data_IF_892451125035
#
_entry.id   IF_892451125035
#
_cell.length_a   1.000
_cell.length_b   1.000
_cell.length_c   1.000
_cell.angle_alpha   90.00
_cell.angle_beta   90.00
_cell.angle_gamma   90.00
#
_symmetry.space_group_name_H-M   'P 1'
#
loop_
_entity.id
_entity.type
_entity.pdbx_description
1 polymer ?
#
# COMPACT_ATOMS: atom_id res chain seq x y z
N UNK A 1 -36.74 17.56 -15.41
CA UNK A 1 -35.77 15.82 -15.67
C UNK A 1 -34.28 16.62 -15.56
N UNK A 2 -33.68 17.21 -16.70
CA UNK A 2 -32.39 17.83 -16.49
C UNK A 2 -31.63 18.02 -14.95
N UNK A 3 -32.59 19.08 -14.82
CA UNK A 3 -32.39 19.98 -13.39
C UNK A 3 -31.96 18.91 -12.42
N UNK A 4 -32.79 17.64 -12.30
CA UNK A 4 -32.79 16.80 -10.85
C UNK A 4 -31.48 15.77 -11.27
N UNK A 5 -30.73 15.32 -12.33
CA UNK A 5 -29.53 14.81 -12.68
C UNK A 5 -28.44 15.64 -12.66
N UNK A 6 -28.44 17.02 -12.79
CA UNK A 6 -27.54 18.17 -12.32
C UNK A 6 -27.59 18.05 -10.93
N UNK A 7 -28.65 18.50 -9.87
CA UNK A 7 -28.35 18.03 -8.48
C UNK A 7 -28.04 16.69 -7.94
N UNK A 8 -28.18 15.50 -8.76
CA UNK A 8 -27.54 14.08 -8.37
C UNK A 8 -25.97 14.16 -8.49
N UNK A 9 -25.68 14.75 -9.36
CA UNK A 9 -24.24 14.91 -9.60
C UNK A 9 -23.94 15.78 -8.64
N UNK A 10 -23.97 16.62 -8.54
CA UNK A 10 -23.17 17.52 -7.46
C UNK A 10 -23.12 17.20 -5.82
N UNK A 11 -24.39 16.48 -5.79
CA UNK A 11 -24.52 15.32 -4.24
C UNK A 11 -23.46 14.34 -4.56
N UNK A 12 -23.26 13.52 -5.53
CA UNK A 12 -22.30 12.74 -5.54
C UNK A 12 -21.00 13.03 -5.79
N UNK A 13 -21.07 14.30 -6.26
CA UNK A 13 -19.10 15.34 -5.93
C UNK A 13 -19.14 15.08 -4.46
N UNK A 14 -19.53 15.19 -3.85
CA UNK A 14 -19.01 14.68 -2.32
C UNK A 14 -19.27 13.42 -1.79
N UNK A 15 -19.01 12.24 -2.49
CA UNK A 15 -18.73 10.51 -2.74
C UNK A 15 -17.79 11.05 -3.54
N UNK A 16 -16.28 10.99 -3.16
CA UNK A 16 -15.49 10.74 -4.47
C UNK A 16 -15.78 9.13 -4.75
N UNK A 17 -16.13 7.89 -4.32
CA UNK A 17 -16.42 6.80 -4.48
C UNK A 17 -18.00 6.25 -4.15
N UNK A 18 -18.99 5.89 -5.40
CA UNK A 18 -19.92 5.50 -4.59
C UNK A 18 -20.70 4.18 -5.27
N UNK A 19 -21.48 3.72 -4.78
CA UNK A 19 -21.89 2.49 -4.89
C UNK A 19 -23.82 2.87 -5.32
N UNK A 20 -24.55 1.64 -6.39
CA UNK A 20 -25.97 2.42 -6.40
C UNK A 20 -26.80 2.59 -5.20
N UNK A 21 -26.31 1.81 -3.77
CA UNK A 21 -26.83 2.19 -2.85
C UNK A 21 -26.80 3.66 -2.42
N UNK A 22 -25.84 4.23 -2.14
CA UNK A 22 -25.78 5.21 -2.46
C UNK A 22 -26.81 6.39 -3.30
N UNK A 23 -27.07 6.29 -4.24
CA UNK A 23 -27.50 7.14 -5.04
C UNK A 23 -29.27 6.42 -4.78
N UNK A 24 -29.62 5.41 -3.97
CA UNK A 24 -30.56 5.03 -3.65
C UNK A 24 -31.46 5.71 -2.61
N UNK A 25 -30.49 6.67 -2.17
CA UNK A 25 -31.30 7.19 -0.60
C UNK A 25 -31.73 8.60 -1.48
N UNK A 26 -31.76 8.77 -3.06
CA UNK A 26 -32.68 9.94 -3.49
C UNK A 26 -33.61 9.40 -4.19
N UNK A 27 -33.58 7.99 -4.66
CA UNK A 27 -34.89 6.97 -5.29
C UNK A 27 -35.59 6.59 -4.56
N UNK A 28 -36.69 6.16 -5.12
CA UNK A 28 -37.62 4.98 -4.44
C UNK A 28 -37.58 3.51 -4.51
N UNK A 29 -36.60 3.09 -5.60
CA UNK A 29 -35.80 1.84 -6.08
C UNK A 29 -34.58 1.91 -6.55
N UNK A 30 -33.99 0.55 -6.27
CA UNK A 30 -32.62 0.66 -6.96
C UNK A 30 -32.90 0.63 -8.33
N UNK A 31 -33.85 0.43 -9.13
CA UNK A 31 -34.05 0.28 -10.70
C UNK A 31 -34.11 1.79 -11.15
N UNK A 32 -34.79 2.72 -10.48
CA UNK A 32 -34.71 4.15 -10.78
C UNK A 32 -33.29 4.79 -10.16
N UNK A 33 -32.62 4.62 -9.18
CA UNK A 33 -30.99 4.48 -8.88
C UNK A 33 -30.08 4.38 -10.13
N UNK A 34 -30.16 2.82 -10.53
CA UNK A 34 -29.68 2.49 -11.42
C UNK A 34 -29.57 2.97 -12.86
N UNK A 35 -30.56 3.52 -13.30
CA UNK A 35 -30.98 4.27 -14.43
C UNK A 35 -30.58 5.90 -14.34
N UNK A 36 -30.21 6.39 -13.49
CA UNK A 36 -30.03 7.99 -13.03
C UNK A 36 -28.54 7.52 -13.27
N UNK A 37 -27.62 6.27 -12.49
CA UNK A 37 -26.23 6.75 -12.85
C UNK A 37 -26.17 6.08 -14.60
N UNK A 38 -26.94 5.39 -15.26
CA UNK A 38 -26.67 4.77 -16.57
C UNK A 38 -26.42 5.92 -17.46
N UNK A 39 -27.75 7.44 -16.83
CA UNK A 39 -28.01 8.48 -17.20
C UNK A 39 -26.64 9.29 -17.52
N UNK A 40 -25.97 9.43 -16.38
CA UNK A 40 -24.66 10.35 -16.03
C UNK A 40 -23.88 9.68 -16.47
N UNK A 41 -23.77 8.75 -16.64
CA UNK A 41 -22.51 7.84 -17.10
C UNK A 41 -22.54 7.93 -19.18
N UNK A 42 -23.46 7.94 -19.87
CA UNK A 42 -24.10 8.57 -20.73
C UNK A 42 -23.76 10.02 -21.18
N UNK A 43 -23.75 11.05 -20.53
CA UNK A 43 -23.64 12.32 -20.06
C UNK A 43 -22.21 12.51 -19.84
N UNK A 44 -21.14 11.71 -19.89
CA UNK A 44 -20.11 11.37 -19.25
C UNK A 44 -19.66 12.43 -17.79
N UNK A 45 -20.52 12.35 -17.24
CA UNK A 45 -20.18 13.42 -15.86
C UNK A 45 -19.84 11.81 -14.48
N UNK A 46 -19.90 10.89 -15.01
CA UNK A 46 -19.94 9.71 -13.85
C UNK A 46 -19.31 8.46 -14.70
N UNK A 47 -18.25 7.49 -14.26
CA UNK A 47 -17.31 6.63 -14.78
C UNK A 47 -17.41 5.92 -13.59
N UNK A 48 -17.69 4.20 -14.31
CA UNK A 48 -17.77 3.19 -13.59
C UNK A 48 -16.15 2.47 -13.60
N UNK A 49 -15.99 2.22 -12.07
CA UNK A 49 -14.78 2.00 -11.53
C UNK A 49 -14.37 0.44 -11.88
N UNK A 50 -15.84 -0.29 -11.16
CA UNK A 50 -15.73 -1.48 -11.19
C UNK A 50 -17.28 -1.97 -10.76
N UNK A 51 -17.70 -3.08 -10.94
CA UNK A 51 -19.21 -3.92 -11.02
C UNK A 51 -19.54 -3.05 -9.25
N UNK A 52 -20.62 -2.09 -9.60
CA UNK A 52 -21.37 -1.63 -8.26
C UNK A 52 -20.39 -0.52 -7.86
N UNK A 53 -19.33 -0.08 -8.04
CA UNK A 53 -18.78 1.15 -8.20
C UNK A 53 -18.51 2.31 -8.72
N UNK A 54 -18.84 3.33 -8.63
CA UNK A 54 -18.18 4.41 -9.31
C UNK A 54 -17.88 6.10 -9.00
N UNK A 55 -17.55 6.72 -9.83
CA UNK A 55 -17.00 7.95 -9.47
C UNK A 55 -17.88 9.22 -10.24
N UNK A 56 -18.07 10.64 -9.89
CA UNK A 56 -17.80 11.28 -10.53
C UNK A 56 -16.69 11.82 -11.64
N UNK A 57 -16.98 12.23 -12.94
CA UNK A 57 -16.24 12.78 -13.82
C UNK A 57 -15.88 14.21 -13.68
N UNK A 58 -14.85 15.41 -13.36
CA UNK A 58 -14.86 16.32 -12.87
C UNK A 58 -15.11 17.13 -14.05
N UNK A 59 -16.13 18.16 -14.35
CA UNK A 59 -16.43 18.93 -14.98
C UNK A 59 -15.55 19.71 -15.70
N UNK A 60 -14.19 20.52 -14.84
CA UNK A 60 -13.12 21.30 -14.58
C UNK A 60 -12.14 20.35 -15.83
N UNK A 61 -11.53 19.20 -15.10
CA UNK A 61 -10.57 18.36 -15.46
C UNK A 61 -10.92 17.58 -15.90
N UNK A 62 -11.85 16.83 -16.57
CA UNK A 62 -12.58 15.63 -17.25
C UNK A 62 -12.11 14.40 -16.61
N UNK A 63 -11.03 14.74 -15.55
CA UNK A 63 -10.62 13.41 -15.22
C UNK A 63 -11.36 12.89 -13.58
N UNK A 64 -11.15 11.35 -13.34
CA UNK A 64 -11.88 11.11 -11.95
C UNK A 64 -12.07 11.80 -10.83
N UNK A 65 -12.81 12.14 -10.11
CA UNK A 65 -12.57 12.48 -8.93
C UNK A 65 -12.47 11.84 -8.18
N UNK A 66 -12.85 10.63 -7.39
CA UNK A 66 -11.77 9.73 -6.71
C UNK A 66 -10.26 9.48 -7.37
N UNK A 67 -9.59 9.60 -6.37
CA UNK A 67 -7.80 9.41 -6.20
C UNK A 67 -7.89 7.82 -6.30
N UNK A 68 -7.08 7.13 -6.73
CA UNK A 68 -6.31 5.87 -6.25
C UNK A 68 -6.00 5.34 -5.04
N UNK A 69 -5.98 5.95 -3.92
CA UNK A 69 -6.18 5.52 -2.53
C UNK A 69 -7.45 5.73 -2.42
N UNK A 70 -8.44 6.55 -2.69
CA UNK A 70 -10.02 6.48 -2.02
C UNK A 70 -10.43 5.73 -2.68
N UNK A 71 -10.39 4.90 -4.29
CA UNK A 71 -10.69 4.03 -4.96
C UNK A 71 -10.30 3.07 -3.54
N UNK A 72 -8.53 2.76 -3.87
CA UNK A 72 -8.19 1.55 -2.95
C UNK A 72 -8.98 1.30 -1.59
N UNK A 73 -9.77 2.31 -0.59
CA UNK A 73 -9.68 2.07 -0.05
C UNK A 73 -11.53 1.54 0.54
N UNK A 74 -12.03 1.73 -0.84
CA UNK A 74 -13.23 1.17 -1.12
C UNK A 74 -13.81 0.32 -1.60
N UNK A 75 -12.75 -1.06 -2.56
CA UNK A 75 -12.64 -2.06 -2.97
C UNK A 75 -13.70 -3.18 -2.22
N UNK A 76 -13.12 -3.17 -1.45
CA UNK A 76 -14.09 -3.94 0.24
C UNK A 76 -14.45 -3.67 0.92
N UNK A 77 -15.02 -3.67 2.20
CA UNK A 77 -15.45 -3.29 3.47
C UNK A 77 -14.22 -2.94 4.18
N UNK A 78 -13.28 -4.15 4.05
CA UNK A 78 -12.11 -4.46 5.17
C UNK A 78 -10.95 -3.84 3.77
N UNK A 79 -10.99 -3.34 2.90
CA UNK A 79 -9.69 -3.05 1.63
C UNK A 79 -9.10 -1.57 2.70
N UNK A 80 -7.71 -1.67 2.46
CA UNK A 80 -7.11 -0.47 2.57
C UNK A 80 -5.71 -0.47 2.29
N UNK A 81 -5.18 0.97 1.38
CA UNK A 81 -3.68 0.93 0.93
C UNK A 81 -2.93 0.17 1.67
N UNK A 82 -1.45 -0.45 0.79
CA UNK A 82 -0.13 -1.12 1.51
C UNK A 82 0.50 -0.77 1.19
N UNK A 83 1.89 -1.32 1.52
CA UNK A 83 3.26 -1.25 0.87
C UNK A 83 4.16 0.00 0.09
N UNK A 84 3.98 -0.43 -0.60
CA UNK A 84 4.57 0.52 -1.96
C UNK A 84 3.68 2.12 -2.31
N UNK A 85 2.42 1.51 -2.35
CA UNK A 85 1.54 2.21 -2.86
C UNK A 85 1.51 3.58 -1.48
N UNK A 86 1.46 2.83 0.14
CA UNK A 86 1.63 3.75 0.94
C UNK A 86 3.01 4.46 1.31
N UNK A 87 3.76 3.66 0.72
CA UNK A 87 5.06 4.37 1.09
C UNK A 87 4.68 5.60 -0.09
N UNK A 88 4.15 5.54 -0.94
CA UNK A 88 3.99 7.12 -1.81
C UNK A 88 2.90 7.61 -1.61
N UNK A 89 1.99 7.20 -0.87
CA UNK A 89 1.28 8.39 0.08
C UNK A 89 2.01 9.54 0.95
N UNK A 90 2.99 8.14 1.77
CA UNK A 90 3.66 8.97 2.61
C UNK A 90 4.36 9.74 1.96
N UNK A 91 4.75 10.04 0.70
CA UNK A 91 5.97 10.48 -0.06
C UNK A 91 7.57 10.10 0.48
N UNK A 92 7.64 9.00 0.70
CA UNK A 92 8.78 7.81 1.03
C UNK A 92 9.67 7.95 0.18
N UNK A 93 8.83 6.93 -1.34
CA UNK A 93 9.31 6.95 -2.51
C UNK A 93 9.14 7.85 -3.49
N UNK A 94 9.82 8.34 -4.12
CA UNK A 94 10.15 9.01 -5.44
C UNK A 94 9.54 8.71 -6.60
N UNK A 95 9.40 7.33 -6.50
CA UNK A 95 8.87 6.37 -8.03
C UNK A 95 7.31 6.81 -7.42
N UNK A 96 7.09 6.54 -8.95
CA UNK A 96 5.34 6.49 -9.63
C UNK A 96 5.27 5.20 -10.01
N UNK A 97 4.02 4.42 -8.88
CA UNK A 97 3.68 3.03 -9.18
C UNK A 97 2.86 3.22 -10.34
N UNK A 98 2.20 2.48 -11.20
CA UNK A 98 0.75 1.87 -11.83
C UNK A 98 0.37 0.75 -11.54
N UNK A 99 0.95 0.18 -10.57
CA UNK A 99 0.34 -0.75 -9.59
C UNK A 99 0.19 -0.56 -8.25
N UNK A 100 -1.53 -0.43 -7.90
CA UNK A 100 -1.84 0.08 -6.66
C UNK A 100 -2.31 -1.32 -5.41
N UNK A 101 -0.99 -1.45 -4.59
CA UNK A 101 -1.38 -2.54 -3.61
C UNK A 101 -2.54 -2.19 -2.47
N UNK A 102 -3.87 -3.30 -2.48
CA UNK A 102 -4.73 -3.49 -2.23
C UNK A 102 -4.76 -4.48 -0.72
N UNK A 103 -4.56 -3.86 0.64
CA UNK A 103 -4.75 -5.52 1.58
C UNK A 103 -6.38 -5.34 1.89
N UNK A 104 -6.40 -6.64 1.91
CA UNK A 104 -7.93 -7.24 2.16
C UNK A 104 -8.21 -8.52 2.82
N UNK A 105 -9.02 -8.54 3.93
CA UNK A 105 -9.38 -9.81 4.40
C UNK A 105 -10.41 -10.62 3.17
N UNK A 106 -11.29 -9.85 2.53
CA UNK A 106 -12.19 -10.55 1.13
C UNK A 106 -11.21 -9.86 -0.19
N UNK A 107 -11.18 -11.10 -0.25
CA UNK A 107 -10.59 -10.97 -2.01
C UNK A 107 -11.21 -10.35 -2.85
N UNK A 108 -10.51 -10.02 -4.12
CA UNK A 108 -11.06 -9.27 -5.25
C UNK A 108 -10.55 -9.59 -6.38
N UNK A 109 -11.18 -9.81 -7.62
CA UNK A 109 -10.22 -10.08 -8.40
C UNK A 109 -9.52 -8.54 -9.15
N UNK A 110 -8.28 -8.69 -9.51
CA UNK A 110 -7.74 -7.26 -10.02
C UNK A 110 -8.13 -6.76 -10.83
N UNK A 111 -7.84 -5.68 -11.45
CA UNK A 111 -8.54 -4.32 -12.43
C UNK A 111 -7.67 -3.55 -12.83
N UNK A 112 -8.24 -2.81 -13.63
CA UNK A 112 -7.36 -1.76 -13.96
C UNK A 112 -8.39 -0.48 -13.92
N UNK A 113 -8.43 0.84 -14.22
CA UNK A 113 -8.94 2.08 -13.63
C UNK A 113 -8.00 3.31 -13.81
N UNK A 114 -8.56 4.09 -14.20
CA UNK A 114 -7.65 5.44 -14.91
C UNK A 114 -6.31 5.19 -15.16
N UNK A 115 -5.89 4.04 -15.73
CA UNK A 115 -3.86 4.18 -15.67
C UNK A 115 -3.31 3.25 -14.42
N UNK A 116 -4.09 3.13 -13.89
CA UNK A 116 -3.99 2.64 -12.69
C UNK A 116 -4.07 0.94 -12.61
N UNK A 117 -3.48 -0.60 -12.36
CA UNK A 117 -3.93 -1.84 -12.09
C UNK A 117 -3.58 -1.86 -10.17
N UNK A 118 -5.29 -2.35 -9.55
CA UNK A 118 -5.70 -2.50 -8.53
C UNK A 118 -5.14 -4.13 -8.24
N UNK A 119 -3.91 -4.49 -7.28
CA UNK A 119 -3.09 -5.54 -6.95
C UNK A 119 -4.13 -6.18 -5.28
N UNK A 120 -4.57 -7.12 -5.61
CA UNK A 120 -5.02 -8.12 -4.19
C UNK A 120 -3.47 -8.11 -3.41
N UNK A 121 -3.61 -8.22 -2.53
CA UNK A 121 -3.26 -8.38 -0.60
C UNK A 121 -3.65 -9.23 0.18
N UNK A 122 -3.52 -10.41 0.35
CA UNK A 122 -3.95 -10.99 1.55
C UNK A 122 -4.03 -10.52 2.61
N UNK A 123 -4.59 -10.14 3.41
CA UNK A 123 -4.53 -9.77 4.80
C UNK A 123 -5.60 -10.03 6.24
N UNK A 124 -5.77 -10.20 7.31
CA UNK A 124 -6.65 -10.83 8.11
C UNK A 124 -6.66 -9.77 9.35
N UNK A 125 -5.80 -8.60 9.04
CA UNK A 125 -5.21 -7.77 9.90
C UNK A 125 -5.46 -6.39 9.99
N UNK A 126 -5.94 -5.72 10.50
CA UNK A 126 -6.06 -3.92 10.79
C UNK A 126 -5.16 -3.64 11.52
N UNK A 127 -4.67 -4.08 12.46
CA UNK A 127 -3.75 -3.30 13.25
C UNK A 127 -2.73 -2.43 12.11
N UNK A 128 -2.53 -1.09 12.78
CA UNK A 128 -1.54 -0.11 12.13
C UNK A 128 -2.39 0.58 10.78
N UNK A 129 -3.69 0.33 10.97
CA UNK A 129 -4.41 0.85 9.24
C UNK A 129 -5.57 1.67 9.96
N UNK A 130 -4.72 3.09 9.59
CA UNK A 130 -5.28 4.25 10.28
C UNK A 130 -5.95 5.18 8.82
N UNK A 131 -7.06 5.97 9.68
CA UNK A 131 -7.71 7.16 8.47
C UNK A 131 -7.37 8.07 8.85
N UNK A 132 -6.48 8.76 7.78
CA UNK A 132 -5.88 10.07 8.31
C UNK A 132 -6.50 11.39 7.93
N UNK A 133 -6.81 12.53 9.07
CA UNK A 133 -7.66 13.53 8.88
C UNK A 133 -7.44 14.21 7.54
N UNK A 134 -8.87 14.51 7.04
CA UNK A 134 -8.64 15.29 5.93
C UNK A 134 -8.61 14.20 4.47
N UNK A 135 -8.03 13.76 4.68
CA UNK A 135 -7.99 12.26 3.41
C UNK A 135 -9.07 11.71 3.10
N UNK A 136 -10.15 12.26 2.87
CA UNK A 136 -11.32 11.78 2.22
C UNK A 136 -11.82 10.36 2.16
N UNK A 137 -11.77 9.80 3.75
CA UNK A 137 -11.74 8.66 4.11
C UNK A 137 -11.08 7.22 3.61
N UNK A 138 -9.60 7.91 3.15
CA UNK A 138 -8.50 6.53 2.83
C UNK A 138 -8.19 5.78 4.28
N UNK A 139 -8.16 4.62 4.14
CA UNK A 139 -7.71 3.83 4.99
C UNK A 139 -6.00 3.21 4.68
N UNK A 140 -5.53 3.06 5.34
CA UNK A 140 -3.96 3.11 4.50
C UNK A 140 -3.49 2.63 6.11
N UNK A 141 -2.06 1.75 5.76
CA UNK A 141 -0.76 1.15 7.14
C UNK A 141 -0.20 2.57 7.40
N UNK A 142 -0.29 2.67 8.76
CA UNK A 142 0.48 3.69 9.52
C UNK A 142 2.35 3.62 8.38
N UNK A 143 3.21 4.22 9.00
CA UNK A 143 4.69 4.00 7.84
C UNK A 143 5.32 2.94 8.59
N UNK A 144 5.09 2.67 9.88
CA UNK A 144 5.81 1.28 10.64
C UNK A 144 5.13 0.10 10.00
N UNK A 145 3.86 0.01 10.03
CA UNK A 145 2.98 -1.35 9.28
C UNK A 145 3.50 -1.49 7.96
N UNK A 146 3.21 -0.30 7.16
CA UNK A 146 3.77 -0.39 5.86
C UNK A 146 5.36 -0.68 5.61
N UNK A 147 6.69 -0.03 6.27
CA UNK A 147 7.79 -0.89 6.46
C UNK A 147 7.73 -2.37 6.79
N UNK A 148 7.13 -2.86 7.92
CA UNK A 148 6.80 -4.29 8.05
C UNK A 148 6.59 -4.98 7.16
N UNK A 149 5.19 -4.78 6.54
CA UNK A 149 4.73 -5.35 5.05
C UNK A 149 5.45 -5.48 4.03
N UNK A 150 6.47 -4.25 3.83
CA UNK A 150 7.30 -3.95 2.74
C UNK A 150 8.59 -5.44 2.86
N UNK A 151 9.19 -5.07 3.86
CA UNK A 151 9.95 -6.24 4.10
C UNK A 151 9.71 -7.56 4.34
N UNK A 152 8.34 -7.79 4.63
CA UNK A 152 7.42 -9.03 4.80
C UNK A 152 7.55 -9.64 3.34
N UNK A 153 6.99 -9.14 2.04
CA UNK A 153 6.75 -9.19 0.83
C UNK A 153 7.44 -8.40 -0.26
N UNK A 154 8.65 -8.53 -0.13
CA UNK A 154 9.80 -7.76 -1.11
C UNK A 154 10.22 -8.74 -1.81
N UNK A 155 10.04 -10.26 -2.04
CA UNK A 155 10.55 -10.54 -3.07
C UNK A 155 8.77 -11.21 -3.98
N UNK A 156 7.81 -9.93 -3.39
CA UNK A 156 6.31 -10.71 -4.44
C UNK A 156 6.08 -9.17 -5.01
N UNK A 157 6.58 -8.39 -4.43
CA UNK A 157 5.89 -6.83 -4.63
C UNK A 157 7.01 -5.90 -5.16
N UNK A 158 8.11 -5.49 -5.00
CA UNK A 158 9.08 -4.68 -5.67
C UNK A 158 10.49 -4.93 -5.60
N UNK A 159 10.77 -5.87 -5.51
CA UNK A 159 12.13 -6.48 -4.68
C UNK A 159 13.28 -6.06 -3.80
N UNK A 160 14.16 -6.33 -3.41
CA UNK A 160 15.15 -6.02 -2.54
C UNK A 160 16.01 -4.38 -2.46
N UNK A 161 16.29 -3.74 -3.57
CA UNK A 161 16.72 -2.97 -4.01
C UNK A 161 15.67 -1.72 -3.84
N UNK A 162 14.72 -1.74 -4.35
CA UNK A 162 13.33 -0.64 -3.85
C UNK A 162 12.91 -0.42 -2.19
N UNK A 163 13.14 -1.55 -1.63
CA UNK A 163 13.04 -1.51 -0.27
C UNK A 163 14.16 -1.19 0.42
N UNK A 164 15.29 -1.17 0.19
CA UNK A 164 16.46 -0.64 0.42
C UNK A 164 16.44 0.71 0.21
N UNK A 165 15.79 0.99 -1.01
CA UNK A 165 16.01 2.97 -1.57
C UNK A 165 14.71 2.91 -0.50
N UNK A 166 13.81 2.79 0.20
CA UNK A 166 12.74 3.05 0.64
C UNK A 166 13.27 3.51 2.41
N UNK A 167 13.56 2.33 2.65
CA UNK A 167 14.49 2.65 3.81
C UNK A 167 15.08 3.16 4.06
N UNK A 168 16.18 3.45 3.03
CA UNK A 168 17.02 4.83 3.19
C UNK A 168 16.51 6.33 2.74
N UNK A 169 15.08 6.15 2.34
CA UNK A 169 14.29 7.30 2.28
C UNK A 169 13.53 7.89 4.15
N UNK A 170 13.69 6.95 4.67
CA UNK A 170 12.56 6.94 5.81
C UNK A 170 12.97 7.51 7.20
N UNK A 171 12.22 8.46 7.75
CA UNK A 171 12.90 9.36 9.30
C UNK A 171 12.36 8.48 10.21
N UNK A 172 12.72 9.35 11.36
CA UNK A 172 12.30 8.66 12.69
C UNK A 172 11.04 7.29 12.83
N UNK A 173 11.04 6.49 13.48
CA UNK A 173 10.12 5.70 13.43
C UNK A 173 9.74 5.20 15.25
N UNK A 174 8.61 4.40 15.45
CA UNK A 174 8.39 4.41 16.61
C UNK A 174 9.11 3.19 16.60
N UNK A 175 9.79 2.72 17.74
CA UNK A 175 10.21 1.38 17.56
C UNK A 175 9.29 0.44 18.42
N UNK A 176 8.77 0.66 19.26
CA UNK A 176 7.43 0.27 19.90
C UNK A 176 6.24 -0.52 18.99
N UNK A 177 6.01 0.31 17.97
CA UNK A 177 4.95 -0.02 16.98
C UNK A 177 5.53 -0.80 15.77
N UNK A 178 7.00 -0.86 15.37
CA UNK A 178 7.59 -1.71 14.76
C UNK A 178 7.80 -3.10 14.76
N UNK A 179 7.74 -3.04 16.34
CA UNK A 179 7.92 -4.79 17.27
C UNK A 179 6.95 -5.11 17.40
N UNK A 180 5.38 -4.68 17.74
CA UNK A 180 4.40 -4.76 17.70
C UNK A 180 3.83 -5.88 16.42
N UNK A 181 4.11 -4.85 15.20
CA UNK A 181 4.02 -5.49 14.26
C UNK A 181 4.97 -6.60 13.83
N UNK A 182 5.61 -7.09 14.16
CA UNK A 182 6.86 -7.94 13.98
C UNK A 182 5.81 -9.35 15.32
N UNK A 183 5.97 -8.98 16.14
CA UNK A 183 5.13 -10.01 17.19
C UNK A 183 4.25 -10.77 16.55
N UNK A 184 3.17 -9.61 16.11
CA UNK A 184 2.06 -9.54 15.41
C UNK A 184 1.85 -10.92 14.17
N UNK A 185 3.24 -10.64 13.49
CA UNK A 185 2.79 -10.89 12.10
C UNK A 185 4.09 -12.75 13.24
N UNK A 186 4.05 -13.05 14.05
CA UNK A 186 4.88 -14.39 14.50
C UNK A 186 6.20 -14.83 13.40
N UNK A 187 7.22 -13.84 12.53
CA UNK A 187 8.17 -14.90 11.80
C UNK A 187 9.21 -14.53 11.97
N UNK A 188 9.79 -15.04 12.50
CA UNK A 188 11.71 -15.33 13.01
C UNK A 188 12.13 -14.73 11.50
N UNK A 189 11.85 -15.23 10.96
CA UNK A 189 12.59 -14.77 9.15
C UNK A 189 12.62 -13.38 8.96
N UNK A 190 11.31 -12.52 9.19
CA UNK A 190 10.97 -11.47 9.23
C UNK A 190 11.60 -10.44 10.54
N UNK A 191 12.87 -10.83 11.69
CA UNK A 191 13.03 -10.45 12.58
C UNK A 191 14.62 -10.13 12.12
N UNK A 192 15.09 -11.17 11.38
CA UNK A 192 16.22 -11.36 11.17
C UNK A 192 16.65 -10.01 9.64
N UNK A 193 15.85 -10.20 8.88
CA UNK A 193 15.71 -9.05 7.65
C UNK A 193 14.92 -7.76 8.07
N UNK A 194 14.55 -7.61 9.09
CA UNK A 194 14.13 -6.11 9.77
C UNK A 194 15.46 -5.30 10.96
N UNK A 195 15.74 -6.63 11.64
CA UNK A 195 17.12 -6.33 12.34
C UNK A 195 18.56 -5.60 11.42
N UNK A 196 18.63 -6.96 10.56
CA UNK A 196 19.82 -6.59 9.13
C UNK A 196 19.41 -5.49 8.24
N UNK A 197 18.49 -5.27 7.54
CA UNK A 197 18.34 -3.85 6.75
C UNK A 197 18.20 -2.58 7.58
N UNK A 198 17.56 -2.62 8.97
CA UNK A 198 17.05 -1.39 9.69
C UNK A 198 19.01 -0.93 10.68
N UNK A 199 19.87 -1.85 10.42
CA UNK A 199 20.97 -1.79 11.38
C UNK A 199 22.16 -0.25 11.22
N UNK A 200 21.89 -0.11 9.67
CA UNK A 200 22.73 1.41 9.21
C UNK A 200 21.96 2.42 9.35
N UNK A 201 21.01 2.01 9.89
CA UNK A 201 19.43 3.52 10.17
C UNK A 201 19.34 3.72 11.18
N UNK A 202 19.84 3.17 12.07
CA UNK A 202 19.68 3.08 13.48
C UNK A 202 19.49 4.55 13.90
N UNK A 203 20.25 5.43 14.06
CA UNK A 203 20.60 6.76 14.04
C UNK A 203 19.33 7.60 13.74
N UNK A 204 19.20 7.24 12.47
CA UNK A 204 18.49 8.58 11.65
C UNK A 204 16.92 8.00 11.91
N UNK A 205 16.93 6.77 12.14
CA UNK A 205 15.45 6.14 12.30
C UNK A 205 15.03 5.97 14.09
N UNK A 206 16.26 6.31 14.98
CA UNK A 206 16.05 6.61 16.51
C UNK A 206 15.29 5.68 16.93
N UNK A 207 16.57 4.43 16.16
CA UNK A 207 16.27 2.91 17.23
C UNK A 207 17.14 2.70 18.36
N UNK A 208 16.40 2.08 19.34
CA UNK A 208 17.81 1.57 20.17
C UNK A 208 18.63 0.70 20.20
N UNK A 209 19.34 0.62 21.31
CA UNK A 209 20.20 -1.07 20.82
C UNK A 209 19.34 -1.90 21.50
N UNK A 210 18.39 -1.98 22.29
CA UNK A 210 17.27 -2.81 23.01
C UNK A 210 16.11 -3.47 21.97
N UNK A 211 16.20 -2.81 20.48
CA UNK A 211 15.10 -2.93 19.47
C UNK A 211 16.05 -4.31 18.55
N UNK A 212 17.36 -3.62 18.60
CA UNK A 212 18.14 -4.77 17.95
C UNK A 212 18.29 -5.94 18.72
N UNK A 213 17.93 -5.77 19.79
CA UNK A 213 18.56 -7.10 20.83
C UNK A 213 17.58 -7.58 20.75
N UNK A 214 15.85 -7.05 20.61
CA UNK A 214 14.66 -7.72 20.68
C UNK A 214 14.65 -8.55 19.67
N UNK A 215 15.28 -7.89 18.15
CA UNK A 215 15.51 -8.58 16.86
C UNK A 215 16.37 -10.07 17.40
N UNK A 216 17.06 -9.57 17.70
CA UNK A 216 18.52 -11.13 18.35
C UNK A 216 17.84 -12.03 18.64
N UNK A 217 16.83 -11.63 19.30
CA UNK A 217 15.99 -12.98 20.90
C UNK A 217 15.09 -13.52 19.98
N UNK A 218 14.73 -13.15 18.84
CA UNK A 218 13.58 -13.66 18.22
C UNK A 218 14.41 -14.57 17.17
N UNK A 219 15.40 -14.32 16.54
CA UNK A 219 15.86 -14.79 15.46
C UNK A 219 16.27 -16.51 15.75
N UNK A 220 15.52 -17.75 14.74
CA UNK A 220 16.20 -18.97 15.54
C UNK A 220 17.61 -19.58 15.12
N UNK A 221 17.70 -20.25 15.20
CA UNK A 221 19.42 -21.01 14.96
C UNK A 221 19.32 -21.26 13.23
N UNK A 222 18.42 -21.28 12.63
CA UNK A 222 18.60 -21.24 10.83
C UNK A 222 19.15 -20.33 9.96
N UNK A 223 20.15 -20.95 9.38
CA UNK A 223 20.38 -19.86 8.02
C UNK A 223 19.20 -19.84 7.09
N UNK A 224 19.53 -18.41 6.81
CA UNK A 224 17.99 -18.16 6.01
C UNK A 224 18.65 -16.77 4.60
N UNK A 225 17.92 -16.79 3.71
CA UNK A 225 18.44 -16.12 2.49
C UNK A 225 17.93 -15.00 1.95
N UNK A 226 18.61 -13.54 2.14
CA UNK A 226 17.46 -12.68 2.55
C UNK A 226 16.95 -12.22 1.42
N UNK A 227 16.87 -13.16 0.03
CA UNK A 227 16.11 -12.75 -0.91
C UNK A 227 15.85 -14.59 -1.35
N UNK A 228 14.84 -14.89 -2.66
CA UNK A 228 15.09 -15.85 -2.95
C UNK A 228 15.83 -16.34 -4.18
N UNK A 229 16.20 -15.22 -4.83
CA UNK A 229 16.40 -15.32 -6.04
C UNK A 229 18.18 -14.76 -6.25
N UNK A 230 19.13 -15.49 -5.27
CA UNK A 230 20.16 -15.19 -5.18
C UNK A 230 21.14 -16.34 -5.85
N UNK A 231 22.21 -15.94 -6.81
CA UNK A 231 23.38 -16.74 -6.69
C UNK A 231 24.85 -16.46 -6.65
N UNK A 232 24.96 -17.09 -5.43
CA UNK A 232 26.18 -16.86 -4.23
C UNK A 232 25.38 -15.46 -3.22
N UNK A 233 26.59 -15.18 -2.33
CA UNK A 233 26.48 -14.31 -1.08
C UNK A 233 27.20 -14.48 0.29
N UNK A 234 26.91 -13.40 1.02
CA UNK A 234 27.99 -13.02 2.25
C UNK A 234 27.27 -13.45 3.26
N UNK A 235 27.42 -14.35 4.09
CA UNK A 235 26.84 -15.04 5.15
C UNK A 235 27.30 -13.41 6.63
N UNK A 236 26.24 -13.61 7.04
CA UNK A 236 26.08 -12.92 8.31
C UNK A 236 25.83 -13.06 9.39
N UNK A 237 27.03 -13.46 10.47
CA UNK A 237 26.49 -14.29 11.45
C UNK A 237 26.04 -14.16 12.34
N UNK A 238 25.71 -12.50 12.66
CA UNK A 238 25.15 -11.94 13.42
C UNK A 238 23.27 -11.93 13.63
N UNK A 239 23.10 -12.19 11.60
CA UNK A 239 21.54 -12.19 11.83
C UNK A 239 21.39 -13.88 11.07
N UNK A 240 22.02 -14.14 10.81
CA UNK A 240 21.89 -15.46 10.34
C UNK A 240 21.49 -15.70 9.22
N UNK A 241 21.78 -14.88 8.26
CA UNK A 241 21.36 -14.15 6.76
C UNK A 241 22.29 -14.24 5.89
N UNK A 242 22.23 -14.97 4.27
CA UNK A 242 22.95 -14.82 3.20
C UNK A 242 22.69 -13.63 2.92
N UNK A 243 23.17 -12.98 2.33
CA UNK A 243 22.96 -11.12 1.81
C UNK A 243 23.24 -12.03 0.15
N UNK A 244 22.97 -10.74 -0.61
CA UNK A 244 23.64 -10.53 -2.06
C UNK A 244 24.62 -9.68 -2.08
N UNK A 245 25.67 -10.06 -2.71
CA UNK A 245 27.23 -9.65 -2.18
C UNK A 245 27.32 -8.28 -2.89
N UNK A 246 26.24 -7.69 -4.17
CA UNK A 246 26.37 -6.12 -4.12
C UNK A 246 25.34 -5.34 -3.33
N UNK A 247 24.90 -6.04 -2.03
CA UNK A 247 23.54 -5.46 -1.03
C UNK A 247 23.86 -3.98 -0.49
N UNK A 248 25.54 -4.09 -0.69
CA UNK A 248 26.42 -2.81 0.35
C UNK A 248 26.25 -1.88 -1.10
N UNK A 249 26.41 -2.02 -2.21
CA UNK A 249 26.44 -1.17 -4.07
C UNK A 249 24.63 -0.73 -3.34
N UNK A 250 24.03 -1.60 -3.21
CA UNK A 250 22.33 -0.60 -3.62
C UNK A 250 22.09 0.28 -2.50
N UNK A 251 22.64 -0.23 -1.48
CA UNK A 251 22.20 0.78 -0.16
C UNK A 251 23.08 1.67 -0.05
N UNK A 252 24.52 2.33 -1.20
CA UNK A 252 24.83 3.62 -1.32
C UNK A 252 24.55 3.82 -2.45
N UNK A 253 23.34 3.66 -3.20
CA UNK A 253 22.71 3.58 -4.65
C UNK A 253 23.83 3.53 -5.30
N UNK A 254 25.08 3.07 -5.64
CA UNK A 254 25.62 2.50 -6.67
C UNK A 254 24.98 1.77 -7.60
N UNK A 255 24.53 2.54 -8.81
CA UNK A 255 24.37 1.38 -9.68
C UNK A 255 25.29 0.76 -10.23
N UNK A 256 26.27 -0.22 -10.59
CA UNK A 256 26.79 -0.83 -11.58
C UNK A 256 25.94 -0.86 -12.50
N UNK A 257 26.87 -0.59 -13.26
CA UNK A 257 26.13 -0.63 -14.83
C UNK A 257 26.61 -2.03 -15.25
N UNK A 258 25.51 -2.81 -15.63
CA UNK A 258 25.45 -4.81 -16.41
C UNK A 258 26.48 -4.19 -17.27
N UNK A 259 27.81 -4.41 -17.32
CA UNK A 259 28.62 -4.56 -18.39
C UNK A 259 27.81 -5.33 -19.30
N UNK A 260 27.62 -5.13 -20.48
CA UNK A 260 26.81 -5.98 -21.27
C UNK A 260 27.87 -7.05 -21.74
#
# INVERSE_FOLDING_TARGET
MEVLILNLYFELLKTPVFTVENVNKYYDNMDSARSAIKRLMKEGMVAKIRNNMYTCISGETGAPVANRFQIASKITPTSYVSHHTAMEYYGITDQVYYDVYVASETSFREFEFDGYTYRYVASKDMEGVETPALSGEIRITNRERTLVDCVKDMDKIAGIEEVIQDIGSMKRMQEKRVLKYLDLLSNQFLYQKMGFLLSEHKEKMGLSDEFFDTCKSQIGKSKRYLTKDMSGGRYVDEWKLVIPENIYNMKNGVIEDATI
#
